data_IF_915703607020
#
_entry.id   IF_915703607020
#
_cell.length_a   1.000
_cell.length_b   1.000
_cell.length_c   1.000
_cell.angle_alpha   90.00
_cell.angle_beta   90.00
_cell.angle_gamma   90.00
#
_symmetry.space_group_name_H-M   'P 1'
#
loop_
_entity.id
_entity.type
_entity.pdbx_description
1 polymer ?
#
# COMPACT_ATOMS: atom_id res chain seq x y z
N UNK A 1 -37.88 -72.71 -8.90
CA UNK A 1 -37.19 -71.89 -8.75
C UNK A 1 -37.45 -70.38 -9.08
N UNK A 2 -37.49 -69.76 -8.06
CA UNK A 2 -37.81 -68.26 -8.16
C UNK A 2 -36.48 -67.72 -8.25
N UNK A 3 -36.45 -66.79 -9.63
CA UNK A 3 -35.22 -65.93 -9.82
C UNK A 3 -35.86 -64.46 -9.40
N UNK A 4 -35.82 -63.67 -7.74
CA UNK A 4 -35.43 -62.69 -7.65
C UNK A 4 -34.76 -61.72 -8.42
N UNK A 5 -35.42 -60.21 -9.30
CA UNK A 5 -34.75 -59.73 -9.89
C UNK A 5 -34.96 -58.73 -8.77
N UNK A 6 -33.41 -58.07 -8.69
CA UNK A 6 -33.02 -56.52 -7.97
C UNK A 6 -33.19 -55.73 -8.49
N UNK A 7 -33.97 -54.81 -8.65
CA UNK A 7 -33.99 -53.23 -9.33
C UNK A 7 -33.03 -52.58 -8.70
N UNK A 8 -31.93 -52.12 -9.05
CA UNK A 8 -31.15 -50.81 -8.80
C UNK A 8 -31.63 -49.58 -9.05
N UNK A 9 -32.61 -49.18 -8.14
CA UNK A 9 -32.42 -47.75 -8.34
C UNK A 9 -31.18 -46.97 -8.29
N UNK A 10 -30.67 -46.06 -9.25
CA UNK A 10 -29.36 -45.44 -8.97
C UNK A 10 -30.14 -44.20 -8.63
N UNK A 11 -29.81 -43.53 -7.81
CA UNK A 11 -30.36 -42.18 -7.31
C UNK A 11 -29.22 -41.09 -8.07
N UNK A 12 -29.10 -40.66 -9.15
CA UNK A 12 -28.63 -39.40 -9.73
C UNK A 12 -28.71 -38.27 -8.92
N UNK A 13 -27.96 -38.22 -7.69
CA UNK A 13 -27.42 -36.35 -7.24
C UNK A 13 -27.42 -35.53 -8.00
N UNK A 14 -28.14 -34.93 -9.07
CA UNK A 14 -27.88 -33.91 -9.34
C UNK A 14 -27.51 -32.72 -8.61
N UNK A 15 -26.24 -32.32 -8.36
CA UNK A 15 -25.48 -31.38 -7.88
C UNK A 15 -25.93 -30.20 -8.75
N UNK A 16 -26.85 -29.24 -8.75
CA UNK A 16 -26.82 -28.05 -9.31
C UNK A 16 -25.97 -27.18 -9.01
N UNK A 17 -24.26 -27.14 -9.23
CA UNK A 17 -23.47 -26.13 -8.63
C UNK A 17 -24.74 -24.72 -9.18
N UNK A 18 -25.55 -24.13 -8.42
CA UNK A 18 -25.72 -22.48 -8.41
C UNK A 18 -24.71 -22.07 -8.90
N UNK A 19 -24.63 -20.85 -9.70
CA UNK A 19 -23.55 -20.11 -9.85
C UNK A 19 -23.11 -19.62 -8.74
N UNK A 20 -21.87 -19.30 -8.44
CA UNK A 20 -20.97 -19.31 -7.77
C UNK A 20 -21.15 -17.65 -7.53
N UNK A 21 -21.50 -17.21 -6.33
CA UNK A 21 -21.71 -15.66 -6.53
C UNK A 21 -20.32 -14.91 -6.49
N UNK A 22 -18.96 -16.38 -6.12
CA UNK A 22 -17.73 -15.50 -6.52
C UNK A 22 -17.42 -15.45 -8.05
N UNK A 23 -18.21 -16.43 -8.79
CA UNK A 23 -17.41 -16.53 -10.36
C UNK A 23 -17.99 -15.20 -10.95
N UNK A 24 -19.28 -14.30 -10.85
CA UNK A 24 -19.84 -13.19 -11.34
C UNK A 24 -19.59 -11.80 -10.22
N UNK A 25 -18.35 -11.84 -9.63
CA UNK A 25 -18.19 -10.73 -8.61
C UNK A 25 -17.30 -9.76 -9.80
N UNK A 26 -17.89 -8.49 -10.42
CA UNK A 26 -16.87 -7.78 -10.89
C UNK A 26 -15.80 -7.16 -10.60
N UNK A 27 -15.42 -7.26 -9.44
CA UNK A 27 -14.02 -6.91 -8.71
C UNK A 27 -13.04 -8.03 -8.99
N UNK A 28 -13.31 -8.99 -9.32
CA UNK A 28 -12.42 -10.35 -9.57
C UNK A 28 -11.48 -9.87 -10.96
N UNK A 29 -10.35 -9.87 -10.88
CA UNK A 29 -9.27 -9.90 -11.71
C UNK A 29 -8.05 -9.21 -11.61
N UNK A 30 -7.62 -9.39 -12.72
CA UNK A 30 -5.85 -8.24 -12.29
C UNK A 30 -5.95 -6.42 -12.80
N UNK A 31 -5.43 -5.60 -11.67
CA UNK A 31 -5.95 -4.19 -11.69
C UNK A 31 -4.37 -3.87 -11.59
N UNK A 32 -4.27 -3.30 -13.08
CA UNK A 32 -2.86 -2.40 -13.14
C UNK A 32 -2.68 -1.20 -12.62
N UNK A 33 -2.23 -0.68 -11.59
CA UNK A 33 -2.16 1.14 -11.42
C UNK A 33 -1.80 1.64 -12.93
N UNK A 34 -2.87 2.68 -13.05
CA UNK A 34 -2.42 3.58 -13.76
C UNK A 34 -1.78 5.29 -12.71
N UNK A 35 -0.92 5.20 -13.05
CA UNK A 35 -0.02 6.37 -12.16
C UNK A 35 -0.56 7.94 -12.90
N UNK A 36 -0.99 8.07 -14.02
CA UNK A 36 -1.45 9.60 -14.85
C UNK A 36 -2.39 9.83 -14.43
N UNK A 37 -3.40 8.86 -13.64
CA UNK A 37 -4.98 9.00 -13.41
C UNK A 37 -4.91 8.79 -11.60
N UNK A 38 -3.79 8.94 -10.99
CA UNK A 38 -3.87 8.48 -9.77
C UNK A 38 -3.16 9.39 -9.11
N UNK A 39 -3.62 9.69 -7.69
CA UNK A 39 -2.94 10.89 -6.99
C UNK A 39 -2.54 10.61 -5.54
N UNK A 40 -1.27 10.51 -5.35
CA UNK A 40 -0.62 9.76 -4.39
C UNK A 40 -0.18 11.03 -3.40
N UNK A 41 -0.52 11.70 -2.01
CA UNK A 41 -0.04 12.71 -1.78
C UNK A 41 0.85 11.89 -0.76
N UNK A 42 1.91 12.46 -0.16
CA UNK A 42 2.91 11.62 0.87
C UNK A 42 3.64 13.13 1.84
N UNK A 43 3.36 13.15 2.84
CA UNK A 43 4.01 13.76 3.47
C UNK A 43 5.52 13.53 4.38
N UNK A 44 5.98 14.34 4.62
CA UNK A 44 7.07 14.19 5.40
C UNK A 44 7.75 15.31 5.92
N UNK A 45 8.01 15.25 7.46
CA UNK A 45 8.63 16.55 7.93
C UNK A 45 9.46 16.43 8.40
N UNK A 46 10.64 17.34 8.07
CA UNK A 46 12.36 17.20 8.65
C UNK A 46 11.91 18.68 9.43
N UNK A 47 12.78 18.42 10.92
CA UNK A 47 12.99 19.93 11.90
C UNK A 47 14.51 19.62 12.34
N UNK A 48 14.83 20.68 11.85
CA UNK A 48 16.21 21.06 12.66
C UNK A 48 16.49 21.32 13.56
N UNK A 49 17.00 20.47 14.40
CA UNK A 49 17.04 20.55 16.11
C UNK A 49 18.64 21.48 16.36
N UNK A 50 19.43 22.15 15.40
CA UNK A 50 20.80 22.39 16.01
C UNK A 50 21.89 21.63 15.60
N UNK A 51 22.60 22.25 14.76
CA UNK A 51 23.90 21.59 14.01
C UNK A 51 23.34 20.94 13.24
N UNK A 52 24.30 19.58 13.41
CA UNK A 52 23.93 18.32 12.12
C UNK A 52 22.43 17.45 12.76
N UNK A 53 22.24 17.89 13.70
CA UNK A 53 21.03 17.00 14.41
C UNK A 53 19.33 17.35 13.86
N UNK A 54 18.78 16.25 12.83
CA UNK A 54 17.07 16.78 12.48
C UNK A 54 16.39 15.55 13.15
N UNK A 55 15.02 15.93 13.11
CA UNK A 55 13.96 14.92 13.44
C UNK A 55 13.19 14.92 12.26
N UNK A 56 13.12 13.45 11.83
CA UNK A 56 12.57 13.25 10.25
C UNK A 56 11.46 12.49 10.99
N UNK A 57 10.13 12.46 10.37
CA UNK A 57 8.48 11.94 9.89
C UNK A 57 8.56 11.53 9.03
N UNK A 58 7.97 10.42 8.88
CA UNK A 58 8.11 9.91 7.39
C UNK A 58 6.47 8.93 7.46
N UNK A 59 5.55 9.55 8.58
CA UNK A 59 4.63 9.05 8.83
C UNK A 59 4.39 8.40 10.23
N UNK A 60 5.47 7.47 10.98
CA UNK A 60 5.70 6.67 11.63
C UNK A 60 5.77 7.20 13.24
N UNK A 61 6.07 8.50 12.84
CA UNK A 61 6.84 9.53 14.32
C UNK A 61 7.45 9.92 14.38
N UNK A 62 8.38 10.86 14.49
CA UNK A 62 9.82 11.60 14.83
C UNK A 62 10.81 10.07 15.10
N UNK A 63 12.00 10.70 14.35
CA UNK A 63 13.03 10.02 14.28
C UNK A 63 14.41 10.90 14.29
N UNK A 64 15.01 10.92 15.92
CA UNK A 64 16.31 12.10 15.74
C UNK A 64 17.71 11.49 15.20
N UNK A 65 17.76 12.16 14.43
CA UNK A 65 19.26 11.70 13.60
C UNK A 65 19.80 12.38 13.37
N UNK A 66 21.19 12.48 13.65
CA UNK A 66 22.69 13.16 13.04
C UNK A 66 22.87 12.72 11.68
N UNK A 67 23.03 14.39 11.13
CA UNK A 67 23.10 13.84 9.53
C UNK A 67 24.89 13.74 9.17
N UNK A 68 25.15 12.62 9.53
CA UNK A 68 26.48 12.32 9.63
C UNK A 68 27.03 10.88 8.62
N UNK A 69 25.95 10.47 8.11
CA UNK A 69 26.05 9.28 7.29
C UNK A 69 26.25 8.38 8.03
N UNK A 70 26.85 8.39 9.27
CA UNK A 70 26.03 6.84 10.19
C UNK A 70 24.45 5.99 10.69
N UNK A 71 24.51 4.78 10.66
CA UNK A 71 23.22 4.23 11.41
C UNK A 71 23.05 4.58 12.48
N UNK A 72 21.94 5.01 12.69
CA UNK A 72 21.24 5.51 14.08
C UNK A 72 20.28 5.04 14.15
N UNK A 73 19.77 4.54 15.35
CA UNK A 73 18.03 3.66 15.84
C UNK A 73 17.20 4.90 14.82
N UNK A 74 16.16 3.87 14.67
CA UNK A 74 15.09 4.49 13.82
C UNK A 74 14.06 3.69 14.50
N UNK A 75 12.35 3.90 13.65
CA UNK A 75 11.61 3.86 14.02
C UNK A 75 11.61 2.08 13.79
N UNK A 76 10.69 1.26 14.28
CA UNK A 76 10.24 -0.21 14.21
C UNK A 76 11.48 -1.63 13.82
N UNK A 77 12.75 -0.83 15.06
CA UNK A 77 13.82 -1.72 14.90
C UNK A 77 14.82 -1.69 13.81
N UNK A 78 14.17 -0.69 12.91
CA UNK A 78 15.66 -0.36 12.09
C UNK A 78 16.66 0.55 12.37
N UNK A 79 17.59 0.69 11.51
CA UNK A 79 18.61 2.16 10.98
C UNK A 79 18.46 2.90 9.67
N UNK A 80 18.53 4.18 10.34
CA UNK A 80 18.70 5.28 9.53
C UNK A 80 19.78 6.36 9.55
N UNK A 81 20.65 6.36 8.30
CA UNK A 81 21.74 6.84 7.77
C UNK A 81 21.27 7.57 7.05
N UNK A 82 21.64 9.55 7.24
CA UNK A 82 21.23 10.74 6.66
C UNK A 82 23.10 11.46 6.16
N UNK A 83 23.41 11.12 4.66
CA UNK A 83 24.70 11.46 4.34
C UNK A 83 24.22 12.94 3.82
N UNK A 84 25.32 13.86 3.97
CA UNK A 84 24.82 15.01 3.26
C UNK A 84 25.87 15.06 1.85
N UNK A 85 25.57 15.00 0.69
CA UNK A 85 26.51 14.86 -0.64
C UNK A 85 26.51 16.59 -0.98
N UNK A 86 26.12 17.57 -0.46
CA UNK A 86 26.16 18.68 -0.69
C UNK A 86 25.06 19.54 -0.09
N UNK A 87 25.18 21.29 -0.50
CA UNK A 87 24.65 21.91 0.21
C UNK A 87 23.16 22.05 -0.20
N UNK A 88 22.41 21.09 -1.17
CA UNK A 88 20.90 20.87 -1.69
C UNK A 88 20.86 19.15 -1.84
N UNK A 89 21.80 18.47 -1.44
CA UNK A 89 21.50 16.84 -1.97
C UNK A 89 22.01 16.05 -0.47
N UNK A 90 21.08 15.40 -0.39
CA UNK A 90 21.67 14.57 1.18
C UNK A 90 20.67 12.82 0.57
N UNK A 91 21.95 11.87 0.76
CA UNK A 91 20.97 10.55 0.77
C UNK A 91 21.08 9.87 2.02
N UNK A 92 19.45 9.21 1.81
CA UNK A 92 18.92 8.58 3.09
C UNK A 92 18.92 7.27 2.83
N UNK A 93 19.12 6.36 4.06
CA UNK A 93 19.34 4.62 3.85
C UNK A 93 18.66 4.60 5.21
N UNK A 94 17.29 3.19 5.01
CA UNK A 94 17.13 2.42 5.97
C UNK A 94 17.38 0.74 6.10
N UNK A 95 17.88 0.82 7.25
CA UNK A 95 18.55 -1.07 6.67
C UNK A 95 18.04 -1.14 8.32
N UNK A 96 17.08 -2.74 7.90
CA UNK A 96 16.79 -3.47 9.03
C UNK A 96 17.88 -4.54 9.16
N UNK A 97 18.42 -5.49 10.37
CA UNK A 97 19.43 -6.20 10.66
C UNK A 97 20.40 -6.59 9.19
N UNK A 98 20.63 -5.89 9.13
CA UNK A 98 21.81 -5.82 7.99
C UNK A 98 21.16 -5.57 6.18
N UNK A 99 20.06 -6.11 6.35
CA UNK A 99 19.08 -5.33 4.90
C UNK A 99 19.51 -4.10 4.47
N UNK A 100 19.35 -4.05 3.22
CA UNK A 100 18.77 -2.10 2.97
C UNK A 100 17.48 -2.47 2.90
N UNK A 101 16.30 -1.73 3.65
CA UNK A 101 15.21 -1.77 2.85
C UNK A 101 14.77 -0.39 1.95
N UNK A 102 15.40 0.98 2.29
CA UNK A 102 15.27 1.74 1.14
C UNK A 102 16.56 2.60 1.31
N UNK A 103 16.73 3.23 -0.33
CA UNK A 103 17.33 4.52 -0.58
C UNK A 103 16.75 5.54 -1.27
N UNK A 104 16.79 6.81 -0.61
CA UNK A 104 16.23 8.28 -1.49
C UNK A 104 17.37 9.35 -1.19
N UNK A 105 17.75 9.04 -2.67
CA UNK A 105 18.59 10.55 -3.02
C UNK A 105 17.48 12.12 -2.94
N UNK A 106 17.98 12.67 -2.25
CA UNK A 106 17.40 13.69 -2.29
C UNK A 106 17.89 14.96 -2.60
N UNK A 107 17.03 16.26 -3.47
CA UNK A 107 18.07 17.28 -4.76
C UNK A 107 16.56 18.10 -4.02
N UNK A 108 17.60 19.63 -3.18
CA UNK A 108 16.38 20.64 -3.30
C UNK A 108 16.97 21.05 -5.05
N UNK A 109 15.95 22.15 -5.24
CA UNK A 109 15.62 22.89 -6.26
C UNK A 109 16.03 24.21 -5.78
N UNK A 110 17.02 24.88 -6.55
CA UNK A 110 17.41 26.24 -5.86
C UNK A 110 17.17 27.04 -5.04
N UNK A 111 15.62 27.43 -5.42
CA UNK A 111 14.72 28.19 -4.64
C UNK A 111 14.30 27.65 -3.07
N UNK A 112 14.71 26.62 -3.01
CA UNK A 112 14.42 25.82 -1.60
C UNK A 112 12.95 25.02 -1.54
N UNK A 113 12.18 25.70 -2.49
CA UNK A 113 10.70 25.04 -2.18
C UNK A 113 10.16 24.07 -3.21
N UNK A 114 11.00 23.35 -3.72
CA UNK A 114 11.03 21.92 -4.13
C UNK A 114 11.98 21.04 -3.66
N UNK A 115 11.19 19.86 -3.43
CA UNK A 115 12.72 18.42 -2.99
C UNK A 115 11.99 17.28 -4.17
N UNK A 116 13.28 16.88 -4.92
CA UNK A 116 13.03 15.63 -5.51
C UNK A 116 13.34 14.46 -4.32
N UNK A 117 12.92 13.70 -4.37
CA UNK A 117 13.49 12.13 -4.22
C UNK A 117 13.34 10.95 -5.25
N UNK A 118 14.71 10.63 -5.16
CA UNK A 118 14.67 8.96 -6.28
C UNK A 118 14.75 7.87 -5.30
N UNK A 119 13.54 7.67 -4.55
CA UNK A 119 13.63 6.81 -3.58
C UNK A 119 13.34 5.22 -4.37
N UNK A 120 13.83 4.16 -3.70
CA UNK A 120 14.16 3.06 -3.85
C UNK A 120 14.03 2.17 -2.58
N UNK A 121 12.99 1.19 -3.06
CA UNK A 121 12.95 0.32 -1.92
C UNK A 121 13.42 -0.95 -2.50
N UNK A 122 13.68 -2.06 -1.75
CA UNK A 122 14.51 -3.07 -1.54
C UNK A 122 13.82 -4.43 -1.15
N UNK A 123 13.21 -5.58 -1.51
CA UNK A 123 12.70 -6.84 -0.97
C UNK A 123 14.21 -7.88 -0.78
N UNK A 124 12.89 -8.35 -0.19
CA UNK A 124 14.37 -9.56 0.67
C UNK A 124 15.04 -10.58 -0.47
N UNK A 125 14.11 -10.61 -1.70
CA UNK A 125 14.65 -11.60 -2.68
C UNK A 125 15.62 -10.77 -3.58
N UNK A 126 16.09 -9.49 -2.93
CA UNK A 126 17.07 -8.64 -3.96
C UNK A 126 16.73 -7.80 -5.09
N UNK A 127 14.71 -7.63 -4.88
CA UNK A 127 14.37 -7.00 -5.97
C UNK A 127 14.14 -5.62 -5.42
N UNK A 128 13.72 -4.86 -6.43
CA UNK A 128 13.95 -3.39 -6.73
C UNK A 128 13.31 -2.65 -7.30
N UNK A 129 12.52 -1.53 -6.41
CA UNK A 129 11.49 -0.74 -6.98
C UNK A 129 11.53 0.81 -6.72
N UNK A 130 11.72 1.29 -7.96
CA UNK A 130 11.80 2.41 -7.76
C UNK A 130 11.15 3.53 -7.80
N UNK A 131 10.98 4.93 -7.46
CA UNK A 131 9.90 5.86 -7.17
C UNK A 131 10.45 7.34 -7.46
N UNK A 132 9.88 7.89 -8.28
CA UNK A 132 10.54 9.64 -8.59
C UNK A 132 9.07 10.47 -7.64
N UNK A 133 9.50 10.76 -6.66
CA UNK A 133 8.41 11.77 -5.38
C UNK A 133 9.14 13.33 -6.41
N UNK A 134 8.12 14.05 -6.08
CA UNK A 134 8.78 15.53 -6.53
C UNK A 134 7.80 16.38 -4.81
N UNK A 135 8.49 16.26 -4.10
CA UNK A 135 7.58 17.76 -2.79
C UNK A 135 7.53 19.15 -2.75
N UNK A 136 6.65 19.47 -2.68
CA UNK A 136 6.58 20.69 -2.33
C UNK A 136 6.41 21.03 -0.82
N UNK A 137 7.01 22.65 -0.49
CA UNK A 137 7.34 22.82 0.54
C UNK A 137 6.16 23.89 0.68
N UNK A 138 5.23 23.20 2.21
CA UNK A 138 4.01 23.65 2.40
C UNK A 138 4.33 24.79 2.92
N UNK A 139 5.09 25.14 4.15
CA UNK A 139 5.41 26.51 4.63
C UNK A 139 7.03 26.95 4.33
N UNK A 140 7.24 28.20 4.32
CA UNK A 140 8.51 28.70 4.79
C UNK A 140 9.90 28.34 5.04
N UNK A 141 10.68 27.59 4.67
CA UNK A 141 11.59 27.50 5.15
C UNK A 141 13.17 27.12 4.61
N UNK A 142 14.54 26.89 5.74
CA UNK A 142 15.66 27.04 5.15
C UNK A 142 16.16 25.35 4.95
N UNK A 143 17.15 25.40 3.84
CA UNK A 143 17.40 23.50 3.51
C UNK A 143 16.42 22.87 3.38
N UNK A 144 17.14 21.55 4.21
CA UNK A 144 15.88 20.61 4.08
C UNK A 144 14.46 21.00 4.95
N UNK A 145 14.95 21.46 6.40
CA UNK A 145 13.94 21.42 7.01
C UNK A 145 12.84 22.00 7.02
N UNK A 146 11.53 21.61 7.17
CA UNK A 146 10.34 21.66 6.46
C UNK A 146 9.17 20.95 6.52
N UNK A 147 8.11 21.13 6.26
CA UNK A 147 6.96 20.57 6.03
C UNK A 147 6.57 19.80 3.97
N UNK A 148 6.81 19.03 3.59
CA UNK A 148 7.04 18.60 2.42
C UNK A 148 5.85 17.82 1.74
N UNK A 149 5.09 18.02 0.98
CA UNK A 149 4.15 17.04 0.60
C UNK A 149 4.30 17.37 -0.91
N UNK A 150 4.57 15.52 -1.52
CA UNK A 150 4.37 15.31 -2.66
C UNK A 150 2.84 14.94 -3.47
N UNK A 151 2.72 15.84 -4.44
CA UNK A 151 1.15 15.71 -5.37
C UNK A 151 1.91 15.31 -6.82
N UNK A 152 3.12 14.47 -7.10
CA UNK A 152 3.43 14.14 -8.20
C UNK A 152 4.33 12.97 -7.83
N UNK A 153 3.74 11.46 -8.17
CA UNK A 153 4.76 10.48 -8.08
C UNK A 153 4.99 10.04 -9.63
N UNK A 154 6.25 9.52 -10.45
CA UNK A 154 6.72 9.03 -11.24
C UNK A 154 7.01 7.24 -10.97
N UNK A 155 6.11 6.48 -11.26
CA UNK A 155 6.40 4.91 -10.58
C UNK A 155 7.21 4.52 -12.04
N UNK A 156 8.14 3.90 -11.98
CA UNK A 156 9.04 2.94 -13.10
C UNK A 156 8.65 1.55 -13.03
N UNK A 157 7.94 1.23 -12.04
CA UNK A 157 7.32 -0.69 -11.46
C UNK A 157 6.03 -0.69 -11.84
N UNK A 158 5.72 -2.27 -12.38
CA UNK A 158 4.65 -2.30 -12.55
C UNK A 158 3.60 -3.00 -10.93
N UNK A 159 2.33 -1.95 -10.88
CA UNK A 159 1.90 -1.96 -9.28
C UNK A 159 0.54 -2.98 -10.15
N UNK A 160 0.45 -4.36 -9.53
CA UNK A 160 -0.84 -5.21 -10.02
C UNK A 160 -1.59 -5.23 -8.71
N UNK A 161 -2.94 -5.20 -8.56
CA UNK A 161 -3.38 -5.81 -7.49
C UNK A 161 -4.47 -6.52 -8.02
N UNK A 162 -4.30 -7.91 -7.50
CA UNK A 162 -4.93 -8.97 -7.72
C UNK A 162 -6.18 -9.26 -7.00
N UNK A 163 -7.44 -9.12 -7.43
CA UNK A 163 -8.62 -9.88 -6.62
C UNK A 163 -8.82 -11.02 -7.62
N UNK A 164 -9.49 -11.82 -6.49
CA UNK A 164 -9.59 -13.22 -6.52
C UNK A 164 -10.47 -13.91 -5.75
N UNK A 165 -11.28 -14.64 -6.26
CA UNK A 165 -12.39 -15.35 -5.20
C UNK A 165 -11.86 -16.12 -4.32
N UNK A 166 -12.84 -16.10 -3.10
CA UNK A 166 -12.48 -16.36 -1.40
C UNK A 166 -13.45 -17.01 -0.79
N UNK A 167 -13.55 -18.33 -0.84
CA UNK A 167 -14.84 -19.02 -0.33
C UNK A 167 -16.19 -18.86 -1.05
N UNK A 168 -17.41 -18.81 -0.96
CA UNK A 168 -18.41 -18.93 -1.46
C UNK A 168 -18.81 -17.45 -1.88
N UNK A 169 -18.47 -16.79 -0.74
CA UNK A 169 -18.46 -15.36 -0.79
C UNK A 169 -17.65 -14.18 -0.78
N UNK A 170 -16.85 -14.07 -0.40
CA UNK A 170 -15.19 -13.86 -0.24
C UNK A 170 -14.35 -13.25 -1.47
N UNK A 171 -13.36 -12.44 -1.16
CA UNK A 171 -12.27 -12.09 -2.10
C UNK A 171 -11.08 -12.15 -1.18
N UNK A 172 -10.15 -12.22 -2.06
CA UNK A 172 -8.79 -12.38 -1.41
C UNK A 172 -7.63 -11.01 -2.41
N UNK A 173 -7.56 -9.94 -1.53
CA UNK A 173 -7.25 -8.98 -2.12
C UNK A 173 -5.55 -9.10 -1.85
N UNK A 174 -4.28 -9.73 -3.26
CA UNK A 174 -3.33 -9.85 -3.06
C UNK A 174 -2.62 -8.60 -3.64
N UNK A 175 -1.63 -8.23 -2.62
CA UNK A 175 -0.70 -7.32 -3.23
C UNK A 175 1.20 -7.63 -2.87
N UNK A 176 1.17 -8.17 -4.48
CA UNK A 176 2.69 -8.80 -4.32
C UNK A 176 3.93 -7.78 -3.76
N UNK A 177 3.59 -6.58 -4.64
CA UNK A 177 4.64 -5.52 -3.62
C UNK A 177 4.64 -5.39 -2.35
N UNK A 178 3.48 -5.40 -1.97
CA UNK A 178 3.12 -5.17 -0.17
C UNK A 178 4.04 -6.60 0.60
N UNK A 179 3.46 -7.62 -0.22
CA UNK A 179 3.26 -9.11 0.25
C UNK A 179 2.55 -9.27 1.50
N UNK A 180 1.37 -8.62 1.07
CA UNK A 180 0.01 -8.80 1.74
C UNK A 180 -1.02 -9.67 0.80
N UNK A 181 -1.44 -10.72 1.64
CA UNK A 181 -2.58 -11.55 0.93
C UNK A 181 -4.19 -10.70 2.20
N UNK A 182 -5.15 -10.17 1.49
CA UNK A 182 -6.50 -10.26 2.60
C UNK A 182 -6.83 -10.80 2.53
N UNK A 183 -7.30 -12.28 2.73
CA UNK A 183 -8.80 -13.29 2.61
C UNK A 183 -9.58 -12.89 3.56
N UNK A 184 -10.90 -12.05 2.97
CA UNK A 184 -12.13 -11.68 3.39
C UNK A 184 -13.30 -12.06 3.03
N UNK A 185 -14.40 -12.35 3.44
CA UNK A 185 -15.75 -11.97 3.50
C UNK A 185 -16.47 -11.01 3.34
N UNK A 186 -17.28 -10.71 2.48
CA UNK A 186 -17.53 -9.46 2.19
C UNK A 186 -19.10 -8.83 3.72
N UNK A 187 -18.93 -9.93 4.42
CA UNK A 187 -19.95 -9.27 5.64
C UNK A 187 -19.29 -8.34 6.83
N UNK A 188 -17.98 -7.78 6.36
CA UNK A 188 -17.89 -6.59 7.50
C UNK A 188 -17.08 -7.17 8.53
N UNK A 189 -16.43 -8.29 8.82
CA UNK A 189 -15.88 -8.92 10.16
C UNK A 189 -14.40 -8.96 9.28
N UNK A 190 -13.74 -9.18 10.55
CA UNK A 190 -12.00 -9.06 10.70
C UNK A 190 -11.89 -10.04 10.53
N UNK A 191 -10.81 -10.63 9.32
CA UNK A 191 -10.05 -11.77 9.15
C UNK A 191 -8.37 -11.36 9.06
N UNK A 192 -7.93 -12.72 9.18
CA UNK A 192 -6.30 -12.54 9.24
C UNK A 192 -5.55 -12.08 8.22
N UNK A 193 -4.86 -11.43 7.97
CA UNK A 193 -4.01 -11.23 6.83
C UNK A 193 -3.26 -12.33 6.47
N UNK A 194 -2.34 -12.17 5.43
CA UNK A 194 -1.23 -13.47 5.36
C UNK A 194 0.08 -13.01 4.29
N UNK A 195 1.07 -12.93 5.15
CA UNK A 195 2.00 -12.17 4.40
C UNK A 195 2.90 -11.89 5.45
N UNK A 196 4.39 -10.84 4.98
CA UNK A 196 4.86 -10.50 5.62
C UNK A 196 4.65 -9.03 5.98
N UNK A 197 3.80 -8.55 5.20
CA UNK A 197 3.17 -7.26 6.06
C UNK A 197 2.13 -7.18 7.31
N UNK A 198 1.88 -8.66 7.39
CA UNK A 198 0.40 -9.46 7.91
C UNK A 198 1.09 -9.26 9.77
N UNK A 199 2.38 -8.87 9.98
CA UNK A 199 2.88 -8.48 11.52
C UNK A 199 2.64 -7.00 11.60
N UNK A 200 2.44 -6.26 10.72
CA UNK A 200 2.00 -5.06 10.87
C UNK A 200 0.65 -4.18 10.56
N UNK A 201 -0.24 -5.10 9.68
CA UNK A 201 -1.45 -5.23 9.22
C UNK A 201 -2.13 -6.65 9.61
N UNK A 202 -2.69 -7.03 10.97
CA UNK A 202 -2.46 -8.55 11.29
C UNK A 202 -4.01 -8.89 10.50
N UNK A 203 -4.74 -7.77 10.47
CA UNK A 203 -6.40 -7.90 10.38
C UNK A 203 -6.61 -6.98 9.48
N UNK A 204 -7.38 -7.64 8.19
CA UNK A 204 -8.56 -6.69 7.39
C UNK A 204 -9.81 -7.10 7.22
N UNK A 205 -11.07 -6.17 7.14
CA UNK A 205 -12.56 -6.40 6.93
C UNK A 205 -12.76 -5.88 5.57
N UNK A 206 -13.66 -6.40 4.92
CA UNK A 206 -14.14 -5.89 3.93
C UNK A 206 -15.86 -5.76 4.26
N UNK A 207 -16.21 -5.15 2.93
CA UNK A 207 -17.83 -5.01 3.28
C UNK A 207 -18.23 -5.00 1.89
N UNK A 208 -19.59 -5.25 1.19
CA UNK A 208 -19.90 -4.56 0.17
C UNK A 208 -21.00 -3.63 0.15
N UNK A 209 -20.70 -2.63 -0.16
CA UNK A 209 -22.18 -1.32 -0.14
C UNK A 209 -23.16 -1.31 -0.85
N UNK A 210 -22.45 -1.75 -2.44
CA UNK A 210 -23.11 -1.81 -3.99
C UNK A 210 -22.29 -3.11 -4.61
N UNK A 211 -23.46 -3.04 -5.99
CA UNK A 211 -22.44 -3.74 -6.82
C UNK A 211 -21.38 -3.26 -7.28
N UNK A 212 -20.79 -2.68 -7.17
CA UNK A 212 -19.88 -1.71 -7.67
C UNK A 212 -19.15 -0.92 -6.47
N UNK A 213 -19.33 -0.68 -5.40
CA UNK A 213 -18.54 -0.22 -4.46
C UNK A 213 -18.41 -1.44 -2.82
N UNK A 214 -16.91 -1.31 -2.62
CA UNK A 214 -16.44 -2.19 -1.22
C UNK A 214 -16.30 -1.23 -0.26
N UNK A 215 -16.03 -1.15 0.82
CA UNK A 215 -15.38 -0.75 1.80
C UNK A 215 -14.38 -1.47 2.29
N UNK A 216 -13.06 -1.51 2.77
CA UNK A 216 -11.73 -2.28 2.73
C UNK A 216 -11.11 -1.12 4.21
N UNK A 217 -11.11 -2.33 5.00
CA UNK A 217 -10.32 -1.37 6.66
C UNK A 217 -9.26 -2.11 7.04
N UNK A 218 -8.21 -2.23 7.05
CA UNK A 218 -6.85 -2.18 7.91
C UNK A 218 -7.08 -2.02 9.67
N UNK A 219 -6.37 -2.98 10.37
CA UNK A 219 -6.61 -2.97 11.52
C UNK A 219 -4.44 -2.74 11.64
N UNK A 220 -4.44 -2.17 12.44
CA UNK A 220 -2.98 -2.64 13.55
C UNK A 220 -2.89 -3.65 14.22
N UNK A 221 -1.67 -3.96 14.87
CA UNK A 221 -1.54 -5.22 16.29
C UNK A 221 -2.21 -4.57 17.30
N UNK A 222 -2.20 -2.97 17.44
CA UNK A 222 -2.86 -2.41 18.78
C UNK A 222 -4.35 -2.28 18.40
N UNK A 223 -4.89 -2.95 17.28
CA UNK A 223 -6.23 -2.91 17.09
C UNK A 223 -6.84 -1.48 16.65
N UNK A 224 -6.22 -0.32 16.00
CA UNK A 224 -6.07 0.71 15.77
C UNK A 224 -6.47 1.02 14.06
N UNK A 225 -7.27 1.25 13.28
CA UNK A 225 -7.39 1.78 12.31
C UNK A 225 -6.27 2.08 11.45
N UNK A 226 -5.92 1.33 10.50
CA UNK A 226 -4.62 2.14 10.05
C UNK A 226 -5.07 2.50 8.87
N UNK A 227 -6.02 1.68 7.99
CA UNK A 227 -6.62 2.59 6.56
C UNK A 227 -7.99 2.10 6.93
N UNK A 228 -8.92 3.14 6.10
CA UNK A 228 -10.03 2.64 5.86
C UNK A 228 -10.52 3.42 4.04
N UNK A 229 -10.63 2.37 3.45
CA UNK A 229 -10.62 2.60 2.14
C UNK A 229 -11.79 2.82 1.44
N UNK A 230 -12.55 2.77 0.28
CA UNK A 230 -13.59 2.98 -0.49
C UNK A 230 -12.59 2.28 -2.20
N UNK A 231 -13.59 1.15 -2.77
CA UNK A 231 -13.16 0.45 -3.48
C UNK A 231 -14.40 0.67 -4.46
N UNK A 232 -14.24 0.99 -5.54
CA UNK A 232 -15.28 1.53 -6.41
C UNK A 232 -14.94 1.54 -7.54
N UNK A 233 -15.83 0.79 -8.69
CA UNK A 233 -15.72 -0.01 -10.23
C UNK A 233 -16.78 1.14 -10.71
N UNK A 234 -16.12 1.51 -12.20
CA UNK A 234 -16.60 2.72 -13.00
C UNK A 234 -17.49 1.54 -13.71
N UNK A 235 -18.78 2.51 -14.16
CA UNK A 235 -19.82 1.86 -15.09
C UNK A 235 -19.67 0.97 -16.32
N UNK A 236 -18.58 0.94 -17.10
CA UNK A 236 -18.25 -0.11 -17.87
C UNK A 236 -17.27 -1.13 -17.20
N UNK A 237 -16.82 -1.33 -15.73
CA UNK A 237 -16.01 -2.20 -15.03
C UNK A 237 -14.71 -2.71 -15.86
N UNK A 238 -14.04 -1.33 -16.64
CA UNK A 238 -12.73 -1.38 -16.45
C UNK A 238 -11.88 -0.76 -15.84
N UNK A 239 -12.09 -0.06 -14.85
CA UNK A 239 -11.22 0.82 -13.92
C UNK A 239 -11.95 1.01 -12.58
N UNK A 240 -10.79 0.50 -11.55
CA UNK A 240 -11.19 0.22 -10.00
C UNK A 240 -10.39 1.48 -9.25
N UNK A 241 -11.06 2.31 -8.48
CA UNK A 241 -10.75 3.79 -7.59
C UNK A 241 -10.42 2.75 -6.08
N UNK A 242 -9.36 3.63 -6.16
CA UNK A 242 -9.30 3.30 -4.55
C UNK A 242 -9.22 4.54 -3.94
N UNK A 243 -10.27 4.94 -2.92
CA UNK A 243 -9.74 6.32 -1.66
C UNK A 243 -9.76 6.48 -0.52
N UNK A 244 -9.53 6.59 0.35
CA UNK A 244 -9.63 6.74 1.86
C UNK A 244 -10.85 7.39 2.00
N UNK A 245 -11.08 6.59 3.26
CA UNK A 245 -13.36 6.82 3.02
C UNK A 245 -12.98 8.64 4.45
N UNK A 246 -11.89 8.68 5.02
CA UNK A 246 -11.60 10.04 5.21
C UNK A 246 -10.55 10.58 4.32
N UNK A 247 -11.10 11.64 3.52
CA UNK A 247 -10.46 12.85 2.33
C UNK A 247 -9.78 13.63 3.40
N UNK A 248 -8.22 13.66 3.38
CA UNK A 248 -7.58 15.11 3.66
C UNK A 248 -7.35 15.70 2.41
N UNK A 249 -7.88 16.82 2.72
CA UNK A 249 -8.17 18.23 1.38
C UNK A 249 -6.70 18.31 1.03
N UNK A 250 -5.70 18.14 2.25
CA UNK A 250 -4.40 18.66 1.92
C UNK A 250 -3.85 17.62 1.52
N UNK A 251 -4.08 16.35 1.74
CA UNK A 251 -2.67 15.04 1.37
C UNK A 251 -4.55 14.23 0.32
N UNK A 252 -4.57 14.51 -0.75
CA UNK A 252 -5.29 13.29 -1.45
C UNK A 252 -4.80 12.58 -1.72
N UNK A 253 -5.43 11.31 -2.14
CA UNK A 253 -5.05 10.24 -1.93
C UNK A 253 -6.05 9.42 -3.13
N UNK A 254 -5.73 8.94 -4.47
CA UNK A 254 -6.89 8.23 -5.32
C UNK A 254 -5.94 7.70 -6.15
N UNK A 255 -6.07 5.97 -6.01
CA UNK A 255 -5.39 5.11 -6.63
C UNK A 255 -6.70 5.13 -7.97
N UNK A 256 -5.92 4.75 -8.65
CA UNK A 256 -6.64 4.08 -10.35
C UNK A 256 -5.94 2.86 -11.39
N UNK A 257 -6.69 2.06 -10.93
CA UNK A 257 -6.57 0.86 -11.36
C UNK A 257 -7.25 0.79 -12.77
N UNK A 258 -6.41 -0.23 -13.85
CA UNK A 258 -7.30 -0.55 -14.91
C UNK A 258 -7.32 -2.28 -15.16
N UNK A 259 -8.30 -2.64 -15.35
CA UNK A 259 -8.03 -3.90 -15.64
C UNK A 259 -7.64 -4.27 -16.66
N UNK A 260 -6.64 -5.61 -16.71
CA UNK A 260 -6.01 -6.23 -17.79
C UNK A 260 -6.39 -7.16 -18.21
#
# INVERSE_FOLDING_TARGET
>A
MLRRIYLLLLVTAGFAAGPSWAANNPFIGDWKLNPSKSTLSDEMKVASLGGDKYAFNFGAGPETIEVDGTDQPGNGGTTLSVTVEGPDAWTVIRTQNGHRLLRADWKLSRDGNSLTDDFTSFGQDGSASNIKYVYKRLHPGTGFAGTWVSTNMKVNFVYVLQIRPFEEDGISIINSSSRLTRNMRLDGKYYPNVGATAAVLPASSVRKVDERTLELTDKKSDGTVYADQRLELSSDLKTLTLTPYHEDPDRPRVLVFERQ
#
